data_IF_495808400225
#
_entry.id   IF_495808400225
#
_cell.length_a   1.000
_cell.length_b   1.000
_cell.length_c   1.000
_cell.angle_alpha   90.00
_cell.angle_beta   90.00
_cell.angle_gamma   90.00
#
_symmetry.space_group_name_H-M   'P 1'
#
loop_
_entity.id
_entity.type
_entity.pdbx_description
1 polymer ?
#
# COMPACT_ATOMS: atom_id res chain seq x y z
N UNK A 1 -10.67 -15.44 16.11
CA UNK A 1 -10.86 -13.41 15.90
C UNK A 1 -11.77 -12.52 16.53
N UNK A 2 -11.46 -11.76 17.27
CA UNK A 2 -12.34 -10.75 17.89
C UNK A 2 -13.14 -10.24 17.29
N UNK A 3 -14.12 -9.75 17.32
CA UNK A 3 -15.26 -9.08 16.53
C UNK A 3 -14.76 -7.58 16.65
N UNK A 4 -14.15 -7.06 15.12
CA UNK A 4 -13.71 -5.96 15.46
C UNK A 4 -15.38 -4.99 14.70
N UNK A 5 -15.76 -4.08 15.76
CA UNK A 5 -17.03 -3.14 15.64
C UNK A 5 -16.77 -2.21 14.67
N UNK A 6 -17.83 -1.52 13.77
CA UNK A 6 -18.03 -0.40 12.46
C UNK A 6 -16.83 0.27 12.95
N UNK A 7 -16.67 1.67 13.81
CA UNK A 7 -16.12 2.40 14.21
C UNK A 7 -14.56 1.55 14.05
N UNK A 8 -13.58 0.77 15.21
CA UNK A 8 -12.88 0.54 14.96
C UNK A 8 -12.05 -0.43 13.49
N UNK A 9 -13.30 -1.08 12.91
CA UNK A 9 -12.76 -1.02 11.12
C UNK A 9 -12.83 0.20 10.41
N UNK A 10 -13.40 1.09 10.67
CA UNK A 10 -12.97 2.64 10.00
C UNK A 10 -12.23 2.87 10.26
N UNK A 11 -12.00 3.19 11.69
CA UNK A 11 -10.47 3.96 11.92
C UNK A 11 -9.37 3.01 11.14
N UNK A 12 -9.13 1.72 11.16
CA UNK A 12 -7.83 0.48 11.03
C UNK A 12 -8.00 0.82 9.42
N UNK A 13 -9.23 0.90 8.45
CA UNK A 13 -9.65 1.27 6.91
C UNK A 13 -8.85 2.47 6.95
N UNK A 14 -9.05 3.89 7.42
CA UNK A 14 -8.43 4.91 7.29
C UNK A 14 -6.99 4.95 7.44
N UNK A 15 -6.44 4.31 8.28
CA UNK A 15 -5.16 4.04 8.60
C UNK A 15 -4.04 3.47 7.01
N UNK A 16 -4.83 2.34 7.09
CA UNK A 16 -4.51 1.58 5.80
C UNK A 16 -4.50 2.23 4.82
N UNK A 17 -5.53 3.02 4.00
CA UNK A 17 -5.75 3.98 3.26
C UNK A 17 -4.68 5.09 3.24
N UNK A 18 -4.34 5.36 4.32
CA UNK A 18 -2.81 6.53 4.07
C UNK A 18 -1.71 5.88 4.06
N UNK A 19 -1.35 4.74 4.82
CA UNK A 19 0.10 3.79 4.06
C UNK A 19 -0.04 3.63 2.59
N UNK A 20 -1.30 3.25 2.44
CA UNK A 20 -1.44 2.97 0.80
C UNK A 20 -0.97 4.20 0.18
N UNK A 21 -1.72 5.32 -0.07
CA UNK A 21 -1.55 6.93 -0.40
C UNK A 21 0.05 7.00 -0.10
N UNK A 22 0.52 7.17 0.60
CA UNK A 22 2.01 7.15 0.74
C UNK A 22 2.64 6.40 0.25
N UNK A 23 2.73 4.99 0.02
CA UNK A 23 3.46 4.09 -1.07
C UNK A 23 2.91 4.58 -2.34
N UNK A 24 1.81 4.44 -2.58
CA UNK A 24 1.55 5.28 -4.15
C UNK A 24 2.44 6.25 -4.37
N UNK A 25 2.23 7.49 -3.82
CA UNK A 25 2.98 8.62 -4.22
C UNK A 25 4.31 8.42 -3.68
N UNK A 26 4.96 7.86 -2.85
CA UNK A 26 6.31 7.14 -3.37
C UNK A 26 7.29 6.62 -4.42
N UNK A 27 6.22 5.61 -5.20
CA UNK A 27 6.31 4.75 -6.16
C UNK A 27 5.91 5.33 -7.60
N UNK A 28 5.18 6.56 -7.31
CA UNK A 28 5.11 7.28 -8.69
C UNK A 28 5.94 8.10 -9.03
N UNK A 29 6.56 8.53 -7.85
CA UNK A 29 7.77 9.73 -7.95
C UNK A 29 8.89 8.91 -8.30
N UNK A 30 9.24 7.66 -8.14
CA UNK A 30 10.15 6.26 -8.79
C UNK A 30 10.21 6.46 -10.04
N UNK A 31 9.24 6.02 -10.58
CA UNK A 31 8.88 6.03 -11.93
C UNK A 31 9.13 7.39 -12.64
N UNK A 32 8.49 8.35 -12.54
CA UNK A 32 8.55 9.39 -12.85
C UNK A 32 9.85 10.14 -13.03
N UNK A 33 10.58 10.09 -12.13
CA UNK A 33 12.03 9.76 -11.96
C UNK A 33 12.91 9.31 -12.52
N UNK A 34 12.67 7.99 -13.62
CA UNK A 34 13.04 7.18 -14.31
C UNK A 34 12.85 8.02 -16.13
N UNK A 35 11.60 8.06 -15.95
CA UNK A 35 10.48 8.64 -17.13
C UNK A 35 11.30 9.79 -17.45
N UNK A 36 11.59 10.66 -16.63
CA UNK A 36 12.02 11.99 -16.86
C UNK A 36 13.82 12.17 -17.70
N UNK A 37 14.10 10.64 -17.61
CA UNK A 37 15.87 10.89 -17.85
C UNK A 37 15.31 10.79 -19.57
N UNK A 38 14.17 10.51 -20.21
CA UNK A 38 14.34 10.44 -21.09
C UNK A 38 13.53 11.34 -21.92
N UNK A 39 13.90 12.11 -23.05
CA UNK A 39 13.13 13.07 -23.40
C UNK A 39 11.88 12.34 -24.92
N UNK A 40 12.23 11.61 -25.60
CA UNK A 40 11.62 10.73 -26.24
C UNK A 40 11.43 9.29 -25.84
N UNK A 41 9.74 8.27 -25.79
CA UNK A 41 9.46 7.71 -25.80
C UNK A 41 10.30 6.48 -26.47
N UNK A 42 10.83 6.16 -27.51
CA UNK A 42 12.06 5.60 -28.47
C UNK A 42 13.23 5.48 -27.79
N UNK A 43 13.30 6.14 -27.00
CA UNK A 43 14.54 6.28 -26.03
C UNK A 43 14.98 5.22 -25.05
N UNK A 44 13.69 5.43 -24.29
CA UNK A 44 13.39 4.45 -22.82
C UNK A 44 13.36 3.51 -23.53
N UNK A 45 12.67 3.28 -24.96
CA UNK A 45 12.32 1.08 -25.23
C UNK A 45 13.99 0.95 -25.58
N UNK A 46 14.74 1.95 -26.35
CA UNK A 46 16.09 1.25 -27.05
C UNK A 46 17.21 1.21 -25.69
N UNK A 47 16.97 1.71 -24.42
CA UNK A 47 17.67 2.08 -23.38
C UNK A 47 17.07 0.55 -22.44
N UNK A 48 16.16 0.30 -22.16
CA UNK A 48 15.31 -0.78 -21.89
C UNK A 48 15.69 -2.03 -22.36
N UNK A 49 15.99 -2.06 -23.68
CA UNK A 49 16.10 -2.65 -24.54
C UNK A 49 17.59 -3.93 -24.20
N UNK A 50 18.69 -2.38 -23.75
CA UNK A 50 20.10 -2.96 -23.68
C UNK A 50 20.34 -2.91 -22.12
N UNK A 51 19.40 -2.81 -21.06
CA UNK A 51 19.51 -2.69 -19.96
C UNK A 51 18.30 -3.54 -18.92
N UNK A 52 18.12 -4.93 -19.60
CA UNK A 52 17.01 -5.10 -19.12
C UNK A 52 16.95 -5.09 -17.20
N UNK A 53 17.80 -5.06 -16.93
CA UNK A 53 17.99 -5.47 -15.59
C UNK A 53 17.13 -4.11 -14.69
N UNK A 54 17.79 -3.22 -15.02
CA UNK A 54 16.46 -1.61 -14.89
C UNK A 54 14.85 -2.10 -15.42
N UNK A 55 14.93 -2.85 -16.83
CA UNK A 55 13.53 -2.74 -17.15
C UNK A 55 12.83 -3.59 -16.62
N UNK A 56 13.27 -4.55 -15.93
CA UNK A 56 12.58 -5.29 -14.85
C UNK A 56 11.66 -4.80 -13.16
N UNK A 57 12.84 -4.08 -12.79
CA UNK A 57 12.55 -3.14 -11.56
C UNK A 57 11.87 -2.25 -12.21
N UNK A 58 11.13 -1.41 -13.32
CA UNK A 58 11.33 -0.81 -13.63
C UNK A 58 9.46 -1.06 -13.57
N UNK A 59 9.22 -2.59 -14.48
CA UNK A 59 8.31 -2.96 -14.03
C UNK A 59 7.32 -3.52 -13.18
N UNK A 60 8.42 -3.82 -12.48
CA UNK A 60 8.15 -4.46 -10.94
C UNK A 60 7.41 -3.13 -10.38
N UNK A 61 7.61 -1.74 -10.33
CA UNK A 61 7.19 -1.12 -10.00
C UNK A 61 6.22 -0.53 -10.35
N UNK A 62 5.75 -0.39 -11.60
CA UNK A 62 4.44 -0.78 -12.12
C UNK A 62 3.93 -1.92 -11.76
N UNK A 63 4.02 -3.11 -11.94
CA UNK A 63 2.84 -3.72 -11.11
C UNK A 63 2.78 -3.43 -9.92
N UNK A 64 3.66 -3.18 -9.14
CA UNK A 64 2.81 -2.85 -7.83
C UNK A 64 2.67 -1.29 -7.33
N UNK A 65 2.50 -0.53 -7.91
CA UNK A 65 1.56 0.33 -8.25
C UNK A 65 -0.74 -0.11 -8.63
N UNK A 66 -0.09 -0.82 -9.78
CA UNK A 66 -1.34 -0.79 -10.49
C UNK A 66 -1.71 -1.78 -9.32
N UNK A 67 -1.03 -3.12 -8.25
CA UNK A 67 -1.68 -3.98 -6.91
C UNK A 67 -2.03 -3.02 -6.20
N UNK A 68 -1.11 -2.46 -5.90
CA UNK A 68 -1.44 -1.16 -4.62
C UNK A 68 -2.61 0.02 -5.01
N UNK A 69 -3.37 0.41 -5.88
CA UNK A 69 -4.40 1.05 -6.54
C UNK A 69 -5.64 0.34 -6.29
N UNK A 70 -5.47 -0.80 -7.06
CA UNK A 70 -6.71 -2.14 -6.93
C UNK A 70 -6.67 -2.34 -5.01
N UNK A 71 -5.99 -2.63 -4.74
CA UNK A 71 -6.01 -2.49 -3.40
C UNK A 71 -6.79 -1.66 -2.09
N UNK A 72 -6.36 -0.28 -3.01
CA UNK A 72 -7.07 0.91 -2.09
C UNK A 72 -8.15 0.91 -2.79
N UNK A 73 -8.80 0.98 -3.73
CA UNK A 73 -10.00 0.99 -4.36
C UNK A 73 -11.28 0.16 -4.20
N UNK A 74 -10.55 -0.99 -4.11
CA UNK A 74 -11.60 -2.27 -3.19
C UNK A 74 -11.68 -1.69 -1.43
N UNK A 75 -10.47 -1.30 -0.85
CA UNK A 75 -10.64 -0.81 0.66
C UNK A 75 -11.87 0.34 0.47
N UNK A 76 -11.54 1.52 -0.81
CA UNK A 76 -12.58 2.56 -0.48
C UNK A 76 -13.98 1.76 -0.66
N UNK A 77 -14.54 1.23 -1.86
CA UNK A 77 -15.50 0.68 -2.10
C UNK A 77 -16.07 -0.05 -0.80
N UNK A 78 -14.98 -1.01 0.18
CA UNK A 78 -15.80 -1.50 1.21
C UNK A 78 -16.08 -0.98 2.29
N UNK A 79 -15.51 0.42 2.25
CA UNK A 79 -15.59 1.30 3.27
C UNK A 79 -17.21 2.10 2.97
N UNK A 80 -17.44 2.39 1.38
CA UNK A 80 -18.85 2.65 1.17
C UNK A 80 -19.90 2.12 1.58
N UNK A 81 -19.53 0.88 1.51
CA UNK A 81 -20.79 -0.26 1.05
C UNK A 81 -20.49 -0.40 2.63
N UNK A 82 -20.30 -0.24 3.53
CA UNK A 82 -20.24 -0.10 5.10
C UNK A 82 -20.49 1.09 5.75
N UNK A 83 -20.39 1.78 5.19
CA UNK A 83 -21.53 2.81 5.10
C UNK A 83 -22.97 3.27 4.81
N UNK A 84 -22.97 2.68 4.44
CA UNK A 84 -24.56 2.42 2.83
C UNK A 84 -25.48 1.60 4.28
N UNK A 85 -24.99 0.35 4.49
CA UNK A 85 -25.73 -0.68 5.45
C UNK A 85 -24.89 -1.20 6.39
N UNK A 86 -24.79 0.12 7.43
CA UNK A 86 -24.13 -0.42 8.68
C UNK A 86 -24.84 -1.70 9.65
N UNK A 87 -25.89 -2.28 9.09
CA UNK A 87 -26.36 -3.06 10.07
C UNK A 87 -25.98 -4.66 9.30
N UNK A 88 -25.46 -4.21 7.96
CA UNK A 88 -25.27 -5.88 6.80
C UNK A 88 -23.45 -5.82 7.32
N UNK A 89 -23.01 -5.06 7.64
CA UNK A 89 -21.64 -5.05 8.47
C UNK A 89 -21.07 -6.24 9.34
N UNK A 90 -21.71 -6.20 10.10
CA UNK A 90 -22.22 -7.56 11.05
C UNK A 90 -21.95 -8.67 10.13
N UNK A 91 -22.66 -8.76 8.84
CA UNK A 91 -22.19 -10.17 7.97
C UNK A 91 -21.37 -10.29 7.11
N UNK A 92 -20.83 -9.11 6.57
CA UNK A 92 -19.88 -8.96 5.73
C UNK A 92 -18.32 -9.23 6.77
N UNK A 93 -18.32 -8.74 8.01
CA UNK A 93 -16.79 -9.16 8.78
C UNK A 93 -16.96 -10.97 8.92
N UNK A 94 -17.88 -11.28 8.56
CA UNK A 94 -18.27 -13.15 8.65
C UNK A 94 -17.45 -13.71 7.48
N UNK A 95 -17.82 -12.90 6.28
CA UNK A 95 -17.15 -13.33 5.08
C UNK A 95 -16.27 -13.49 4.73
N UNK A 96 -15.01 -12.69 5.33
CA UNK A 96 -13.64 -12.37 4.94
C UNK A 96 -13.13 -11.66 4.05
N UNK A 97 -14.43 -11.09 3.75
CA UNK A 97 -14.36 -10.44 2.01
C UNK A 97 -13.36 -9.05 2.12
N UNK A 98 -12.72 -8.82 3.80
CA UNK A 98 -12.64 -7.32 3.58
C UNK A 98 -11.00 -7.61 4.03
N UNK A 99 -10.40 -6.79 3.55
CA UNK A 99 -8.87 -6.79 3.36
C UNK A 99 -8.31 -6.57 4.34
N UNK A 100 -8.74 -5.41 4.89
CA UNK A 100 -8.15 -4.87 6.40
C UNK A 100 -8.38 -6.33 7.98
N UNK A 101 -9.45 -7.02 7.62
CA UNK A 101 -9.30 -8.25 8.81
C UNK A 101 -7.87 -9.33 8.23
N UNK A 102 -7.38 -9.47 7.01
CA UNK A 102 -6.28 -10.34 6.79
C UNK A 102 -4.90 -9.14 7.08
N UNK A 103 -4.83 -7.94 7.76
CA UNK A 103 -3.65 -7.22 8.01
C UNK A 103 -3.47 -7.58 9.33
N UNK A 104 -2.10 -8.52 9.34
CA UNK A 104 -1.38 -9.08 10.41
C UNK A 104 -0.77 -7.54 11.14
N UNK A 105 -0.77 -6.95 12.31
CA UNK A 105 -0.29 -5.90 12.76
C UNK A 105 1.48 -6.28 12.42
N UNK A 106 1.41 -4.84 11.44
CA UNK A 106 2.74 -4.15 11.63
C UNK A 106 3.59 -4.66 13.32
N UNK A 107 4.31 -5.82 13.28
CA UNK A 107 5.54 -5.53 14.54
C UNK A 107 5.67 -4.57 14.97
N UNK A 108 5.64 -3.76 16.20
CA UNK A 108 6.08 -2.64 16.85
C UNK A 108 7.51 -2.88 16.54
N UNK A 109 7.79 -1.77 16.05
CA UNK A 109 9.82 -2.00 15.65
C UNK A 109 9.79 -1.90 17.14
N UNK A 110 10.72 -2.60 18.28
CA UNK A 110 10.87 -2.40 19.29
C UNK A 110 12.09 -1.33 18.95
N UNK A 111 11.73 -0.37 19.68
CA UNK A 111 12.35 0.83 19.71
C UNK A 111 13.84 0.19 20.46
N UNK A 112 15.03 0.37 19.54
CA UNK A 112 16.04 -0.18 20.11
C UNK A 112 16.44 1.24 20.60
N UNK A 113 16.21 1.67 22.42
CA UNK A 113 17.16 2.64 23.16
C UNK A 113 18.38 1.89 23.43
N UNK A 114 19.11 1.59 22.21
CA UNK A 114 20.53 1.58 23.20
C UNK A 114 21.03 2.94 23.59
N UNK A 115 20.97 3.11 24.88
CA UNK A 115 21.29 4.26 26.00
C UNK A 115 22.73 3.99 25.79
N UNK A 116 23.29 5.48 25.39
CA UNK A 116 25.12 5.74 25.74
C UNK A 116 24.97 5.45 27.21
N UNK A 117 25.63 4.05 27.14
CA UNK A 117 26.75 3.58 28.57
C UNK A 117 28.01 4.21 27.86
N UNK A 118 28.24 5.49 27.68
CA UNK A 118 29.77 6.12 28.33
C UNK A 118 30.33 5.59 29.44
N UNK A 119 31.18 5.11 29.35
CA UNK A 119 32.02 4.82 30.84
C UNK A 119 33.85 5.24 30.05
N UNK A 120 34.41 5.99 30.43
CA UNK A 120 35.59 6.11 30.88
C UNK A 120 36.87 5.56 30.14
#
# INVERSE_FOLDING_TARGET
>A
MEEINFNEYMEKSSFMLEKYRNNLDHLRRIIHNIEKSFFLPIEMVEYFYSNKSEYYTWLQTQDSIISLEDAYNELVGSMLDAIAAPDDFNYFLKDQRIPVLQVIEPEEEESTENDEELTV
#
